data_IF_115657843908
#
_entry.id   IF_115657843908
#
_cell.length_a   1.000
_cell.length_b   1.000
_cell.length_c   1.000
_cell.angle_alpha   90.00
_cell.angle_beta   90.00
_cell.angle_gamma   90.00
#
_symmetry.space_group_name_H-M   'P 1'
#
loop_
_entity.id
_entity.type
_entity.pdbx_description
1 polymer ?
#
# COMPACT_ATOMS: atom_id res chain seq x y z
N UNK A 1 -29.31 -2.75 13.01
CA UNK A 1 -28.35 -4.89 13.07
C UNK A 1 -27.64 -4.95 12.15
N UNK A 2 -28.55 -4.94 11.18
CA UNK A 2 -27.95 -5.36 9.86
C UNK A 2 -27.38 -4.44 9.03
N UNK A 3 -28.33 -2.95 9.04
CA UNK A 3 -27.10 -1.84 8.53
C UNK A 3 -25.75 -1.83 9.16
N UNK A 4 -25.31 -1.83 10.03
CA UNK A 4 -24.13 -1.69 10.81
C UNK A 4 -23.37 -2.99 10.46
N UNK A 5 -24.19 -3.79 10.91
CA UNK A 5 -22.83 -5.66 10.12
C UNK A 5 -22.75 -5.01 8.65
N UNK A 6 -23.27 -5.09 7.64
CA UNK A 6 -23.23 -4.36 6.64
C UNK A 6 -21.61 -3.25 6.54
N UNK A 7 -22.18 -2.28 7.42
CA UNK A 7 -21.05 -1.43 7.19
C UNK A 7 -19.50 -1.52 7.61
N UNK A 8 -19.22 -2.51 8.72
CA UNK A 8 -18.41 -3.68 9.20
C UNK A 8 -17.97 -4.31 8.30
N UNK A 9 -18.39 -5.27 7.30
CA UNK A 9 -18.25 -5.95 5.98
C UNK A 9 -17.23 -5.27 5.11
N UNK A 10 -18.23 -3.93 4.95
CA UNK A 10 -17.68 -3.15 4.06
C UNK A 10 -16.86 -2.35 4.14
N UNK A 11 -16.40 -1.91 5.59
CA UNK A 11 -15.04 -1.08 5.73
C UNK A 11 -13.92 -2.23 5.57
N UNK A 12 -13.94 -3.33 6.19
CA UNK A 12 -13.15 -4.39 5.94
C UNK A 12 -12.66 -4.51 4.82
N UNK A 13 -13.77 -4.56 3.71
CA UNK A 13 -13.71 -5.03 2.40
C UNK A 13 -13.40 -3.81 1.60
N UNK A 14 -13.16 -2.51 1.93
CA UNK A 14 -12.08 -1.22 1.51
C UNK A 14 -10.23 -1.82 1.35
N UNK A 15 -10.45 -1.81 2.78
CA UNK A 15 -9.07 -1.70 3.02
C UNK A 15 -8.52 -3.14 2.59
N UNK A 16 -9.19 -4.16 3.10
CA UNK A 16 -8.67 -5.57 2.32
C UNK A 16 -8.57 -5.60 1.31
N UNK A 17 -8.97 -5.30 0.59
CA UNK A 17 -8.59 -5.69 -1.43
C UNK A 17 -8.14 -3.93 -1.62
N UNK A 18 -8.53 -3.01 -1.24
CA UNK A 18 -7.40 -1.43 -1.86
C UNK A 18 -6.27 -1.98 -1.32
N UNK A 19 -5.76 -2.14 0.02
CA UNK A 19 -4.34 -2.96 0.31
C UNK A 19 -3.31 -3.91 -1.12
N UNK A 20 -4.40 -4.57 -1.93
CA UNK A 20 -3.80 -5.63 -2.69
C UNK A 20 -2.39 -4.70 -3.76
N UNK A 21 -3.33 -4.02 -4.39
CA UNK A 21 -2.47 -3.17 -5.06
C UNK A 21 -1.13 -2.47 -5.14
N UNK A 22 -0.95 -1.62 -3.71
CA UNK A 22 -0.14 -1.10 -3.18
C UNK A 22 0.86 -2.34 -2.70
N UNK A 23 0.35 -3.37 -2.35
CA UNK A 23 1.24 -4.56 -1.00
C UNK A 23 2.08 -5.34 -2.17
N UNK A 24 1.17 -5.48 -3.89
CA UNK A 24 2.05 -6.72 -4.68
C UNK A 24 3.01 -5.13 -5.30
N UNK A 25 2.90 -3.73 -5.52
CA UNK A 25 3.40 -2.69 -5.77
C UNK A 25 4.73 -2.61 -5.11
N UNK A 26 4.47 -2.38 -3.77
CA UNK A 26 5.78 -2.18 -2.99
C UNK A 26 6.76 -3.59 -2.88
N UNK A 27 6.38 -4.79 -3.61
CA UNK A 27 7.09 -5.91 -3.20
C UNK A 27 7.67 -6.01 -4.88
N UNK A 28 7.10 -5.72 -5.54
CA UNK A 28 7.90 -5.49 -6.74
C UNK A 28 9.12 -4.31 -6.99
N UNK A 29 8.92 -3.28 -6.00
CA UNK A 29 9.76 -2.29 -5.96
C UNK A 29 10.93 -3.00 -5.51
N UNK A 30 11.01 -3.33 -4.37
CA UNK A 30 11.88 -4.35 -3.27
C UNK A 30 12.44 -4.87 -4.27
N UNK A 31 11.92 -5.93 -4.93
CA UNK A 31 12.70 -6.79 -5.27
C UNK A 31 13.41 -6.16 -6.37
N UNK A 32 12.82 -5.67 -7.27
CA UNK A 32 14.06 -4.71 -8.31
C UNK A 32 15.02 -3.78 -7.66
N UNK A 33 14.78 -3.17 -6.84
CA UNK A 33 15.95 -2.56 -5.95
C UNK A 33 17.05 -3.63 -5.56
N UNK A 34 16.31 -4.58 -4.63
CA UNK A 34 17.51 -5.77 -3.99
C UNK A 34 18.08 -6.11 -4.91
N UNK A 35 17.76 -6.33 -6.54
CA UNK A 35 18.56 -7.38 -7.46
C UNK A 35 19.32 -6.01 -7.99
N UNK A 36 18.95 -4.85 -8.03
CA UNK A 36 20.07 -3.95 -8.42
C UNK A 36 21.08 -3.32 -8.01
N UNK A 37 20.82 -3.71 -6.63
CA UNK A 37 22.08 -3.51 -5.56
C UNK A 37 23.16 -4.59 -5.75
N UNK A 38 22.54 -6.12 -5.65
CA UNK A 38 23.29 -7.00 -6.41
C UNK A 38 24.09 -6.58 -7.34
N UNK A 39 23.20 -6.46 -7.95
CA UNK A 39 24.40 -6.25 -9.45
C UNK A 39 25.33 -4.83 -9.29
N UNK A 40 25.10 -3.80 -8.83
CA UNK A 40 25.76 -2.25 -8.43
C UNK A 40 25.96 -2.20 -6.88
N UNK A 41 26.59 -2.69 -6.32
CA UNK A 41 26.71 -2.17 -4.61
C UNK A 41 26.70 -0.86 -4.56
N UNK A 42 27.79 -0.20 -5.63
CA UNK A 42 28.11 1.58 -5.17
C UNK A 42 26.64 2.18 -5.45
N UNK A 43 26.10 1.73 -5.77
CA UNK A 43 24.80 2.88 -5.77
C UNK A 43 23.55 2.18 -5.44
N UNK A 44 23.65 1.51 -4.44
CA UNK A 44 22.82 1.37 -3.32
C UNK A 44 21.97 2.53 -2.75
N UNK A 45 22.85 3.75 -2.23
CA UNK A 45 21.92 4.78 -1.55
C UNK A 45 21.36 5.51 -2.17
N UNK A 46 21.61 5.86 -4.18
CA UNK A 46 20.62 6.02 -5.27
C UNK A 46 19.29 4.97 -5.19
N UNK A 47 19.21 4.02 -5.62
CA UNK A 47 18.29 2.93 -5.66
C UNK A 47 17.83 2.75 -4.44
N UNK A 48 18.29 2.53 -3.01
CA UNK A 48 17.08 3.14 -1.88
C UNK A 48 16.36 4.23 -2.06
N UNK A 49 17.02 5.53 -2.33
CA UNK A 49 16.15 6.53 -2.58
C UNK A 49 15.12 6.68 -3.28
N UNK A 50 15.06 6.18 -4.60
CA UNK A 50 14.51 5.62 -5.77
C UNK A 50 13.46 4.75 -5.01
N UNK A 51 13.65 3.93 -4.97
CA UNK A 51 12.89 2.54 -4.31
C UNK A 51 12.01 3.09 -3.51
N UNK A 52 12.31 3.81 -2.01
CA UNK A 52 11.24 4.29 -1.41
C UNK A 52 10.34 5.83 -1.82
N UNK A 53 10.95 6.09 -2.47
CA UNK A 53 10.07 7.42 -3.40
C UNK A 53 8.97 6.31 -4.42
N UNK A 54 9.00 5.95 -4.75
CA UNK A 54 8.17 4.24 -5.53
C UNK A 54 7.29 4.25 -4.67
N UNK A 55 7.45 3.27 -3.17
CA UNK A 55 6.58 2.82 -2.37
C UNK A 55 6.13 3.74 -1.65
N UNK A 56 6.37 5.31 -1.64
CA UNK A 56 5.32 6.28 -1.11
C UNK A 56 4.29 6.42 -1.99
N UNK A 57 4.49 6.44 -3.50
CA UNK A 57 3.37 6.50 -4.31
C UNK A 57 2.72 5.11 -4.41
N UNK A 58 3.07 4.36 -4.17
CA UNK A 58 2.14 2.81 -4.00
C UNK A 58 1.14 3.24 -2.46
N UNK A 59 2.26 3.37 -1.62
CA UNK A 59 1.02 3.75 -0.31
C UNK A 59 0.08 4.79 -0.55
N UNK A 60 0.47 5.63 -1.37
CA UNK A 60 -0.76 6.89 -1.44
C UNK A 60 -1.99 6.37 -1.80
N UNK A 61 -1.89 5.30 -2.76
CA UNK A 61 -3.57 4.66 -3.04
C UNK A 61 -3.63 3.69 -1.88
N UNK A 62 -2.93 2.91 -1.29
CA UNK A 62 -3.34 2.33 -0.18
C UNK A 62 -4.18 3.16 1.00
N UNK A 63 -3.55 4.27 0.98
CA UNK A 63 -4.20 5.94 1.98
C UNK A 63 -5.82 5.77 1.73
N UNK A 64 -6.17 5.98 0.47
CA UNK A 64 -7.60 6.37 -0.19
C UNK A 64 -8.15 5.07 0.23
N UNK A 65 -8.35 3.87 0.44
CA UNK A 65 -8.69 2.65 0.96
C UNK A 65 -8.61 2.72 2.52
N UNK A 66 -7.53 2.81 3.04
CA UNK A 66 -7.60 3.06 4.55
C UNK A 66 -9.05 4.46 4.85
N UNK A 67 -8.51 5.58 4.40
CA UNK A 67 -9.50 7.43 4.62
C UNK A 67 -11.02 6.18 4.26
N UNK A 68 -11.43 6.00 3.31
CA UNK A 68 -12.70 5.16 2.42
C UNK A 68 -13.20 4.31 3.85
N UNK A 69 -12.42 2.92 4.67
CA UNK A 69 -12.62 2.21 5.74
C UNK A 69 -13.05 3.27 7.24
N UNK A 70 -11.85 4.39 7.50
CA UNK A 70 -12.39 5.01 8.41
C UNK A 70 -13.86 6.09 8.70
N UNK A 71 -13.83 6.20 6.85
CA UNK A 71 -15.20 7.07 7.18
C UNK A 71 -16.37 5.91 7.10
N UNK A 72 -16.72 5.03 6.35
CA UNK A 72 -17.38 3.63 7.17
C UNK A 72 -17.75 3.20 8.50
N UNK A 73 -16.35 3.44 9.20
CA UNK A 73 -16.32 3.18 10.57
C UNK A 73 -16.87 4.15 11.72
N UNK A 74 -16.78 5.53 11.09
CA UNK A 74 -17.30 7.12 12.18
C UNK A 74 -17.43 7.56 11.93
N UNK A 75 -18.09 7.89 10.23
CA UNK A 75 -18.47 9.30 9.84
C UNK A 75 -20.11 8.99 10.05
N UNK A 76 -20.33 7.78 8.45
CA UNK A 76 -21.48 7.10 8.01
C UNK A 76 -21.68 6.19 9.10
#
# INVERSE_FOLDING_TARGET
MEAEAVKLLAAGLAIGLGAIGPGLGIGLLAMGALQAIGRNPEAQGQIQVNMFIGIAFAEAVAIYALVVALILLFVV
#
